data_IF_399836296358
#
_entry.id   IF_399836296358
#
_cell.length_a   1.000
_cell.length_b   1.000
_cell.length_c   1.000
_cell.angle_alpha   90.00
_cell.angle_beta   90.00
_cell.angle_gamma   90.00
#
_symmetry.space_group_name_H-M   'P 1'
#
loop_
_entity.id
_entity.type
_entity.pdbx_description
1 polymer ?
#
# COMPACT_ATOMS: atom_id res chain seq x y z
N UNK A 1 1.87 7.56 15.60
CA UNK A 1 1.75 5.94 16.04
C UNK A 1 1.60 5.91 17.51
N UNK A 2 0.52 5.37 17.53
CA UNK A 2 0.08 4.91 19.09
C UNK A 2 0.80 4.37 20.08
N UNK A 3 1.07 5.00 21.26
CA UNK A 3 2.05 4.39 22.43
C UNK A 3 1.82 3.00 22.55
N UNK A 4 0.34 2.38 22.09
CA UNK A 4 0.07 1.10 22.21
C UNK A 4 0.74 0.16 21.24
N UNK A 5 0.79 0.79 19.75
CA UNK A 5 1.20 -0.14 19.16
C UNK A 5 2.56 -0.39 18.87
N UNK A 6 3.40 0.61 19.65
CA UNK A 6 4.95 0.58 20.01
C UNK A 6 5.23 -0.38 21.26
N UNK A 7 4.48 -0.40 21.82
CA UNK A 7 4.49 -1.56 23.42
C UNK A 7 4.18 -3.35 22.59
N UNK A 8 3.17 -2.88 21.75
CA UNK A 8 2.68 -3.68 20.99
C UNK A 8 3.57 -4.68 20.67
N UNK A 9 4.83 -3.87 19.45
CA UNK A 9 6.19 -4.49 19.01
C UNK A 9 7.09 -5.01 19.70
N UNK A 10 7.22 -4.52 20.75
CA UNK A 10 8.20 -4.85 21.77
C UNK A 10 7.49 -5.86 22.30
N UNK A 11 6.41 -5.94 23.19
CA UNK A 11 5.81 -7.45 23.92
C UNK A 11 5.55 -8.55 22.98
N UNK A 12 5.61 -8.48 22.02
CA UNK A 12 5.52 -9.40 20.63
C UNK A 12 6.45 -10.04 20.16
N UNK A 13 7.74 -9.99 21.32
CA UNK A 13 8.98 -10.38 21.34
C UNK A 13 9.00 -11.50 22.17
N UNK A 14 8.22 -11.11 23.38
CA UNK A 14 8.16 -11.94 24.41
C UNK A 14 7.00 -13.21 24.19
N UNK A 15 6.07 -12.27 23.73
CA UNK A 15 4.81 -13.18 23.96
C UNK A 15 4.69 -14.07 22.12
N UNK A 16 5.80 -15.26 22.05
CA UNK A 16 5.85 -16.17 20.78
C UNK A 16 4.85 -17.51 21.01
N UNK A 17 3.89 -17.42 20.01
CA UNK A 17 3.18 -18.21 19.72
C UNK A 17 3.35 -19.52 19.21
N UNK A 18 2.99 -21.25 20.29
CA UNK A 18 3.53 -22.43 19.55
C UNK A 18 2.16 -22.67 19.32
N UNK A 19 3.08 -23.73 18.62
CA UNK A 19 2.29 -24.69 17.75
C UNK A 19 2.28 -26.22 18.41
N UNK A 20 0.80 -26.40 18.75
CA UNK A 20 1.01 -28.04 19.49
C UNK A 20 0.12 -29.03 18.07
N UNK A 21 0.46 -30.31 18.57
CA UNK A 21 -0.21 -31.41 17.67
C UNK A 21 -1.63 -31.82 18.91
N UNK A 22 -1.51 -31.45 20.52
CA UNK A 22 -2.73 -31.96 21.40
C UNK A 22 -3.67 -30.93 21.08
N UNK A 23 -4.57 -31.27 20.65
CA UNK A 23 -6.10 -30.88 20.69
C UNK A 23 -6.84 -31.19 22.28
N UNK A 24 -7.37 -29.79 22.52
CA UNK A 24 -7.97 -29.47 24.02
C UNK A 24 -9.09 -30.24 24.21
N UNK A 25 -9.81 -30.36 23.05
CA UNK A 25 -11.19 -30.78 23.21
C UNK A 25 -11.03 -32.43 22.74
N UNK A 26 -11.29 -33.61 23.42
CA UNK A 26 -12.37 -34.88 23.57
C UNK A 26 -13.30 -35.23 22.20
N UNK A 27 -13.81 -34.35 21.85
CA UNK A 27 -14.78 -34.42 20.39
C UNK A 27 -13.59 -34.11 19.40
N UNK A 28 -12.57 -32.96 19.50
CA UNK A 28 -11.71 -32.78 18.80
C UNK A 28 -11.06 -34.24 17.97
N UNK A 29 -10.56 -34.43 18.99
CA UNK A 29 -9.73 -36.02 18.75
C UNK A 29 -10.98 -37.02 17.86
N UNK A 30 -12.02 -36.99 18.76
CA UNK A 30 -12.92 -38.20 17.82
C UNK A 30 -13.04 -37.82 16.26
N UNK A 31 -13.07 -36.13 16.09
CA UNK A 31 -13.65 -35.86 14.74
C UNK A 31 -12.17 -35.92 13.97
N UNK A 32 -10.83 -35.63 14.25
CA UNK A 32 -9.80 -35.87 13.75
C UNK A 32 -9.19 -36.95 13.42
N UNK A 33 -9.80 -38.19 13.81
CA UNK A 33 -9.89 -39.54 13.94
C UNK A 33 -10.63 -39.99 12.80
N UNK A 34 -11.64 -39.38 12.47
CA UNK A 34 -12.64 -39.84 11.44
C UNK A 34 -12.72 -39.39 10.08
N UNK A 35 -11.86 -37.70 9.85
CA UNK A 35 -11.05 -37.21 9.12
C UNK A 35 -10.29 -36.04 9.67
N UNK A 36 -9.24 -36.03 8.56
CA UNK A 36 -8.19 -34.95 8.76
C UNK A 36 -8.43 -33.59 8.48
N UNK A 37 -9.73 -33.44 9.34
CA UNK A 37 -10.12 -31.68 9.19
C UNK A 37 -9.03 -30.51 10.20
N UNK A 38 -8.34 -31.33 11.30
CA UNK A 38 -7.50 -30.37 12.36
C UNK A 38 -6.23 -30.34 11.42
N UNK A 39 -5.27 -29.23 11.69
CA UNK A 39 -3.98 -29.45 11.44
C UNK A 39 -3.05 -29.21 12.50
N UNK A 40 -3.50 -28.30 12.91
CA UNK A 40 -2.28 -27.95 14.51
C UNK A 40 -3.38 -27.23 15.44
N UNK A 41 -3.12 -26.70 16.65
CA UNK A 41 -3.17 -25.89 17.40
C UNK A 41 -2.79 -24.89 17.41
N UNK A 42 -2.75 -23.76 17.82
CA UNK A 42 -2.01 -22.35 18.16
C UNK A 42 -2.05 -22.00 19.92
N UNK A 43 -1.05 -21.96 20.43
CA UNK A 43 -1.21 -21.68 21.92
C UNK A 43 -1.17 -19.85 22.11
N UNK A 44 -1.95 -19.06 22.11
CA UNK A 44 -2.06 -17.69 22.07
C UNK A 44 -1.93 -17.39 24.04
N UNK A 45 -0.97 -16.74 24.54
CA UNK A 45 -1.06 -16.32 25.63
C UNK A 45 -2.31 -15.15 26.10
N UNK A 46 -2.64 -15.21 27.06
CA UNK A 46 -4.06 -14.36 27.03
C UNK A 46 -3.41 -13.46 27.55
N UNK A 47 -2.33 -12.34 28.24
CA UNK A 47 -2.01 -10.75 27.84
C UNK A 47 -2.39 -10.53 26.25
N UNK A 48 -1.78 -11.62 25.51
CA UNK A 48 -1.73 -11.30 24.00
C UNK A 48 -3.11 -10.72 23.39
N UNK A 49 -4.05 -11.95 23.69
CA UNK A 49 -5.39 -11.81 23.66
C UNK A 49 -6.24 -10.24 24.28
N UNK A 50 -5.65 -10.00 25.12
CA UNK A 50 -6.13 -8.54 26.06
C UNK A 50 -5.74 -7.66 24.79
N UNK A 51 -4.27 -7.23 24.85
CA UNK A 51 -4.11 -6.29 23.90
C UNK A 51 -4.59 -6.34 22.02
N UNK A 52 -4.58 -7.19 21.70
CA UNK A 52 -6.05 -7.54 20.99
C UNK A 52 -6.98 -7.15 21.07
N UNK A 53 -7.42 -7.55 21.85
CA UNK A 53 -9.10 -6.60 22.55
C UNK A 53 -9.13 -5.35 22.28
N UNK A 54 -7.97 -4.66 22.99
CA UNK A 54 -7.87 -3.05 23.18
C UNK A 54 -7.81 -2.18 22.22
N UNK A 55 -6.17 -3.17 21.18
CA UNK A 55 -6.03 -2.68 19.68
C UNK A 55 -7.01 -2.55 18.71
N UNK A 56 -8.06 -3.22 18.75
CA UNK A 56 -9.31 -3.36 17.56
C UNK A 56 -10.06 -2.14 18.35
N UNK A 57 -10.22 -2.09 19.49
CA UNK A 57 -11.46 -0.89 19.90
C UNK A 57 -10.53 0.80 19.79
N UNK A 58 -9.44 0.88 19.73
CA UNK A 58 -8.91 1.91 19.01
C UNK A 58 -8.63 2.36 18.29
N UNK A 59 -8.83 1.15 17.07
CA UNK A 59 -8.48 1.79 15.39
C UNK A 59 -9.60 1.50 14.16
N UNK A 60 -10.59 2.14 14.52
CA UNK A 60 -12.21 2.54 13.61
C UNK A 60 -11.35 2.37 12.25
N UNK A 61 -10.56 2.95 11.78
CA UNK A 61 -10.42 3.37 10.55
C UNK A 61 -9.94 2.23 9.51
N UNK A 62 -9.19 1.30 10.31
CA UNK A 62 -8.41 0.37 9.17
C UNK A 62 -9.39 -0.86 9.25
N UNK A 63 -10.81 -1.25 9.60
CA UNK A 63 -11.36 -2.41 10.37
C UNK A 63 -10.50 -3.58 10.45
N UNK A 64 -9.65 -3.60 11.73
CA UNK A 64 -8.62 -5.13 11.09
C UNK A 64 -9.87 -6.18 12.43
N UNK A 65 -9.55 -7.34 11.79
CA UNK A 65 -10.13 -8.67 12.66
C UNK A 65 -9.24 -9.06 13.31
N UNK A 66 -9.39 -9.76 14.30
CA UNK A 66 -8.37 -10.80 14.92
C UNK A 66 -7.79 -11.62 14.15
N UNK A 67 -8.33 -12.51 12.80
CA UNK A 67 -7.13 -13.35 11.99
C UNK A 67 -5.97 -12.21 11.55
N UNK A 68 -6.10 -11.07 11.11
CA UNK A 68 -5.34 -9.71 10.85
C UNK A 68 -4.14 -10.05 12.28
N UNK A 69 -4.60 -9.55 13.26
CA UNK A 69 -4.04 -10.06 14.73
C UNK A 69 -2.64 -11.07 14.28
N UNK A 70 -3.82 -11.61 14.46
CA UNK A 70 -3.23 -13.65 14.88
C UNK A 70 -2.08 -13.97 13.40
N UNK A 71 -2.29 -13.40 12.24
CA UNK A 71 -1.40 -13.94 11.17
C UNK A 71 -0.37 -13.04 11.33
N UNK A 72 -0.64 -11.61 11.92
CA UNK A 72 0.60 -10.82 11.89
C UNK A 72 1.70 -11.01 13.25
N UNK A 73 1.20 -11.58 14.52
CA UNK A 73 1.49 -12.26 15.20
C UNK A 73 2.37 -13.80 14.92
N UNK A 74 2.37 -14.51 14.00
CA UNK A 74 3.55 -15.56 13.58
C UNK A 74 4.35 -15.21 13.64
N UNK A 75 5.13 -15.45 13.93
CA UNK A 75 6.26 -15.46 13.71
C UNK A 75 7.13 -16.49 12.56
N UNK A 76 8.17 -15.93 11.58
CA UNK A 76 8.74 -16.71 9.94
C UNK A 76 7.47 -17.27 9.14
N UNK A 77 6.23 -16.93 9.23
CA UNK A 77 4.85 -17.44 8.33
C UNK A 77 5.10 -18.79 8.41
N UNK A 78 4.91 -19.25 9.72
CA UNK A 78 4.88 -20.87 9.51
C UNK A 78 3.21 -21.45 9.06
N UNK A 79 2.65 -20.32 9.47
CA UNK A 79 1.03 -20.58 8.74
C UNK A 79 0.31 -19.80 8.18
N UNK A 80 -0.66 -19.36 7.70
CA UNK A 80 -1.10 -17.71 7.42
C UNK A 80 -2.69 -18.38 7.55
N UNK A 81 -3.95 -17.78 8.06
CA UNK A 81 -5.14 -17.87 8.05
C UNK A 81 -5.63 -17.22 7.11
N UNK A 82 -7.16 -17.73 6.32
CA UNK A 82 -7.60 -17.34 5.35
C UNK A 82 -8.51 -16.15 5.87
N UNK A 83 -8.45 -14.83 5.75
CA UNK A 83 -8.79 -13.85 5.94
C UNK A 83 -10.22 -13.66 6.87
N UNK A 84 -11.26 -14.49 5.62
CA UNK A 84 -12.85 -14.59 5.79
C UNK A 84 -12.74 -15.60 6.73
N UNK A 85 -11.93 -16.49 7.62
CA UNK A 85 -12.43 -17.22 8.42
C UNK A 85 -13.33 -16.94 9.55
N UNK A 86 -14.60 -16.88 9.56
CA UNK A 86 -15.51 -16.64 10.74
C UNK A 86 -15.31 -17.14 11.66
N UNK A 87 -15.09 -18.79 11.90
CA UNK A 87 -15.15 -19.39 12.97
C UNK A 87 -14.20 -19.30 13.73
N UNK A 88 -12.72 -18.80 13.19
CA UNK A 88 -11.47 -18.46 14.10
C UNK A 88 -11.70 -17.20 14.69
N UNK A 89 -11.96 -16.37 13.67
CA UNK A 89 -12.44 -14.71 14.01
C UNK A 89 -13.46 -14.66 15.12
N UNK A 90 -14.63 -15.42 14.96
CA UNK A 90 -15.58 -15.34 16.35
C UNK A 90 -14.92 -16.31 17.48
N UNK A 91 -14.12 -17.44 17.46
CA UNK A 91 -13.84 -17.85 18.80
C UNK A 91 -12.47 -16.72 19.28
N UNK A 92 -12.09 -16.13 18.50
CA UNK A 92 -10.84 -15.50 18.80
C UNK A 92 -11.54 -14.14 19.62
N UNK A 93 -12.83 -13.57 18.97
CA UNK A 93 -13.24 -12.65 19.85
C UNK A 93 -14.10 -12.59 20.98
N UNK A 94 -14.58 -14.15 21.34
CA UNK A 94 -15.54 -14.38 21.99
C UNK A 94 -14.10 -14.72 23.39
N UNK A 95 -13.26 -15.69 23.12
CA UNK A 95 -12.02 -15.32 24.24
C UNK A 95 -11.50 -14.44 24.99
N UNK A 96 -11.05 -13.23 23.72
CA UNK A 96 -10.62 -11.82 24.11
C UNK A 96 -11.64 -11.10 25.02
N UNK A 97 -12.56 -11.17 24.97
CA UNK A 97 -13.71 -10.57 25.50
C UNK A 97 -13.80 -11.00 27.13
N UNK A 98 -13.77 -12.14 26.95
CA UNK A 98 -13.69 -12.97 28.19
C UNK A 98 -12.70 -12.88 28.93
N UNK A 99 -11.31 -12.66 28.32
CA UNK A 99 -9.73 -12.07 28.90
C UNK A 99 -10.27 -10.69 29.43
N UNK A 100 -10.43 -10.21 28.70
CA UNK A 100 -10.82 -8.66 29.23
C UNK A 100 -11.12 -8.41 30.40
N UNK A 101 -12.42 -8.97 30.71
CA UNK A 101 -13.42 -9.00 31.47
C UNK A 101 -12.65 -9.69 32.59
N UNK A 102 -12.06 -10.96 32.72
CA UNK A 102 -10.99 -11.48 33.84
C UNK A 102 -10.21 -10.64 34.18
N UNK A 103 -9.54 -9.85 33.35
CA UNK A 103 -8.37 -8.91 33.80
C UNK A 103 -8.87 -7.85 34.48
N UNK A 104 -10.31 -6.52 33.85
CA UNK A 104 -10.86 -6.14 34.89
C UNK A 104 -11.36 -6.66 36.34
N UNK A 105 -11.63 -7.79 36.49
CA UNK A 105 -12.63 -8.20 37.56
C UNK A 105 -10.85 -8.84 38.92
N UNK A 106 -9.38 -9.05 38.25
CA UNK A 106 -8.79 -9.04 39.21
C UNK A 106 -7.56 -8.36 39.12
N UNK A 107 -7.06 -8.47 40.17
CA UNK A 107 -5.88 -7.26 40.58
C UNK A 107 -4.91 -8.35 41.32
N UNK A 108 -3.49 -8.02 41.55
CA UNK A 108 -2.28 -8.24 42.61
C UNK A 108 -1.97 -9.93 42.00
N UNK A 109 -1.99 -10.78 42.72
CA UNK A 109 -1.60 -11.88 42.26
C UNK A 109 -2.38 -12.80 41.72
N UNK A 110 -3.55 -13.10 41.35
CA UNK A 110 -4.82 -13.19 40.66
C UNK A 110 -4.33 -12.65 39.02
N UNK A 111 -4.33 -11.89 39.29
CA UNK A 111 -3.70 -10.94 38.06
C UNK A 111 -1.99 -11.92 37.32
N UNK A 112 -1.51 -12.12 37.82
CA UNK A 112 -0.27 -12.44 37.55
C UNK A 112 -0.52 -14.32 37.18
N UNK A 113 -1.53 -14.84 38.15
CA UNK A 113 -1.82 -15.99 37.30
C UNK A 113 -2.67 -15.70 36.24
N UNK A 114 -3.22 -15.24 35.60
CA UNK A 114 -3.83 -14.95 34.32
C UNK A 114 -2.82 -14.41 33.24
N UNK A 115 -1.34 -13.85 33.62
CA UNK A 115 -0.53 -13.51 32.72
C UNK A 115 0.14 -14.90 32.49
N UNK A 116 0.12 -16.52 32.94
CA UNK A 116 0.18 -17.41 32.81
C UNK A 116 -0.36 -18.16 31.91
N UNK A 117 -1.63 -17.77 31.83
CA UNK A 117 -2.81 -18.27 31.00
C UNK A 117 -2.64 -18.57 29.56
N UNK A 118 -2.76 -19.71 28.62
CA UNK A 118 -3.02 -19.72 27.34
C UNK A 118 -4.03 -20.17 27.02
N UNK A 119 -4.36 -19.55 25.80
CA UNK A 119 -5.63 -20.05 24.64
C UNK A 119 -4.91 -21.27 23.95
N UNK A 120 -5.46 -22.53 23.87
CA UNK A 120 -5.22 -23.55 22.62
C UNK A 120 -6.22 -23.57 21.84
N UNK A 121 -6.25 -22.88 20.42
CA UNK A 121 -6.90 -22.46 19.54
C UNK A 121 -6.90 -23.69 18.58
N UNK A 122 -7.62 -24.46 17.91
CA UNK A 122 -7.14 -25.54 16.96
C UNK A 122 -7.88 -24.70 15.32
N UNK A 123 -6.89 -24.95 14.51
CA UNK A 123 -7.32 -24.51 13.41
C UNK A 123 -7.35 -25.92 12.61
N UNK A 124 -7.90 -25.62 11.24
CA UNK A 124 -8.48 -26.63 10.31
C UNK A 124 -7.76 -26.10 9.05
N UNK A 125 -7.29 -27.49 8.51
CA UNK A 125 -6.84 -27.20 6.73
C UNK A 125 -7.34 -26.38 5.97
N UNK A 126 -8.64 -26.22 6.30
CA UNK A 126 -9.32 -25.35 4.88
C UNK A 126 -9.11 -23.94 5.25
N UNK A 127 -9.32 -23.33 6.90
CA UNK A 127 -8.34 -22.27 7.60
C UNK A 127 -7.16 -21.61 7.18
N UNK A 128 -7.03 -22.72 6.63
CA UNK A 128 -5.31 -21.54 6.46
C UNK A 128 -5.39 -21.31 4.77
N UNK A 129 -4.24 -20.48 4.46
CA UNK A 129 -3.64 -20.20 3.06
C UNK A 129 -2.82 -21.36 2.47
N UNK A 130 -2.82 -21.56 1.23
CA UNK A 130 -2.32 -22.35 0.64
C UNK A 130 -0.69 -21.74 0.22
N UNK A 131 0.54 -22.30 0.88
CA UNK A 131 1.70 -21.87 0.50
C UNK A 131 1.77 -21.97 -1.33
N UNK A 132 1.15 -22.82 -1.84
CA UNK A 132 1.46 -23.04 -3.73
C UNK A 132 0.72 -21.77 -3.80
N UNK A 133 -0.75 -21.33 -3.40
CA UNK A 133 -1.91 -21.09 -3.77
C UNK A 133 -0.96 -18.87 -3.79
N UNK A 134 -0.33 -19.11 -2.76
CA UNK A 134 0.31 -17.68 -1.86
C UNK A 134 1.39 -17.46 -2.50
N UNK A 135 2.57 -18.50 -3.44
CA UNK A 135 3.24 -17.85 -4.40
C UNK A 135 2.81 -17.70 -5.48
N UNK A 136 1.90 -18.44 -5.92
CA UNK A 136 1.45 -18.22 -7.24
C UNK A 136 0.92 -16.44 -7.59
N UNK A 137 0.65 -16.28 -6.42
CA UNK A 137 -0.07 -14.43 -6.43
C UNK A 137 1.04 -13.89 -5.88
N UNK A 138 1.85 -14.21 -5.39
CA UNK A 138 3.43 -13.46 -5.76
C UNK A 138 4.02 -13.26 -6.38
N UNK A 139 4.18 -14.07 -7.69
CA UNK A 139 4.41 -14.56 -8.50
C UNK A 139 3.75 -13.53 -9.34
N UNK A 140 2.56 -13.46 -9.47
CA UNK A 140 1.56 -13.06 -10.39
C UNK A 140 2.00 -11.28 -9.89
N UNK A 141 1.53 -11.13 -9.09
CA UNK A 141 1.84 -9.70 -8.43
C UNK A 141 3.13 -9.49 -8.55
N UNK A 142 4.42 -9.87 -8.70
CA UNK A 142 6.00 -9.58 -9.34
C UNK A 142 5.97 -9.55 -10.93
N UNK A 143 5.15 -10.46 -11.46
CA UNK A 143 5.15 -10.11 -13.46
C UNK A 143 4.48 -8.94 -13.41
N UNK A 144 3.50 -8.37 -12.63
CA UNK A 144 2.76 -7.15 -12.69
C UNK A 144 3.82 -6.06 -12.75
N UNK A 145 4.27 -6.22 -11.71
CA UNK A 145 5.00 -5.21 -11.32
C UNK A 145 5.88 -4.68 -12.00
N UNK A 146 6.79 -5.54 -12.90
CA UNK A 146 7.60 -5.28 -13.58
C UNK A 146 7.29 -4.81 -14.76
N UNK A 147 5.95 -5.61 -15.35
CA UNK A 147 5.72 -4.53 -16.46
C UNK A 147 4.55 -3.19 -16.00
N UNK A 148 4.87 -3.03 -15.35
CA UNK A 148 4.21 -1.48 -14.76
C UNK A 148 5.89 -0.62 -15.21
N UNK A 149 6.91 -1.10 -13.83
CA UNK A 149 7.71 -0.68 -14.53
C UNK A 149 8.64 0.10 -15.57
N UNK A 150 8.14 -1.75 -17.25
CA UNK A 150 8.58 -1.29 -18.44
C UNK A 150 7.90 0.15 -18.76
N UNK A 151 6.99 -0.50 -18.37
CA UNK A 151 5.25 0.80 -19.04
C UNK A 151 6.20 2.16 -18.93
N UNK A 152 6.04 2.83 -17.37
CA UNK A 152 6.62 3.56 -17.17
C UNK A 152 8.26 4.41 -17.22
N UNK A 153 8.77 3.30 -17.70
CA UNK A 153 10.01 3.44 -18.27
C UNK A 153 10.25 4.24 -19.84
N UNK A 154 9.26 3.15 -20.29
CA UNK A 154 8.47 3.98 -21.90
C UNK A 154 7.85 5.15 -21.56
N UNK A 155 6.90 5.27 -21.07
CA UNK A 155 5.95 6.66 -21.35
C UNK A 155 7.17 7.89 -20.76
N UNK A 156 8.10 7.48 -19.56
CA UNK A 156 9.08 8.94 -19.39
C UNK A 156 10.18 8.86 -20.91
N UNK A 157 10.38 7.64 -21.39
CA UNK A 157 11.12 8.19 -22.79
C UNK A 157 10.25 9.09 -23.89
N UNK A 158 9.02 8.54 -24.18
CA UNK A 158 8.25 9.48 -25.11
C UNK A 158 7.93 10.49 -24.62
N UNK A 159 7.52 10.95 -22.71
CA UNK A 159 7.63 12.37 -22.84
C UNK A 159 9.04 13.05 -22.76
N UNK A 160 9.95 12.43 -22.84
CA UNK A 160 10.98 13.28 -23.14
C UNK A 160 11.63 13.65 -24.59
N UNK A 161 11.02 12.27 -25.49
CA UNK A 161 11.03 12.67 -26.27
C UNK A 161 9.96 13.97 -27.32
N UNK A 162 9.06 13.99 -26.77
CA UNK A 162 8.13 15.21 -27.64
C UNK A 162 8.69 16.40 -26.77
N UNK A 163 8.81 16.16 -25.69
CA UNK A 163 9.62 17.36 -25.19
C UNK A 163 10.21 18.12 -26.09
N UNK A 164 11.71 17.09 -26.24
CA UNK A 164 12.58 17.39 -26.65
C UNK A 164 12.06 18.24 -28.80
N UNK A 165 11.21 16.93 -28.83
CA UNK A 165 10.99 17.72 -30.33
C UNK A 165 10.20 19.22 -30.10
N UNK A 166 9.21 19.04 -29.32
CA UNK A 166 8.41 21.02 -29.29
C UNK A 166 9.36 22.01 -29.16
N UNK A 167 10.56 21.56 -28.43
CA UNK A 167 11.82 22.25 -27.95
C UNK A 167 12.27 22.93 -29.07
N UNK A 168 12.60 21.98 -30.41
CA UNK A 168 13.14 22.06 -31.61
C UNK A 168 12.39 22.64 -32.50
N UNK A 169 11.22 22.44 -32.41
CA UNK A 169 10.05 23.40 -33.47
C UNK A 169 10.24 24.66 -32.63
N UNK A 170 9.93 24.82 -31.47
CA UNK A 170 10.00 26.47 -30.79
C UNK A 170 10.80 26.82 -31.62
N UNK A 171 12.35 26.27 -31.65
CA UNK A 171 13.70 27.31 -31.96
C UNK A 171 13.59 27.34 -33.35
N UNK A 172 13.21 26.55 -34.34
CA UNK A 172 12.97 26.90 -35.97
C UNK A 172 12.02 27.96 -35.71
N UNK A 173 10.82 28.20 -35.07
CA UNK A 173 10.08 29.28 -35.55
C UNK A 173 10.51 30.49 -34.56
N UNK A 174 11.45 30.50 -33.88
CA UNK A 174 11.99 31.70 -33.43
C UNK A 174 13.18 32.43 -34.16
N UNK A 175 13.46 31.13 -35.34
CA UNK A 175 14.50 31.59 -36.24
C UNK A 175 13.50 32.00 -37.17
N UNK A 176 12.44 31.75 -37.53
CA UNK A 176 12.04 32.29 -38.87
C UNK A 176 11.47 33.90 -38.42
N UNK A 177 10.65 33.38 -37.00
CA UNK A 177 10.47 34.93 -37.44
C UNK A 177 11.13 36.06 -37.18
N UNK A 178 12.37 35.72 -36.66
CA UNK A 178 13.66 36.61 -36.73
C UNK A 178 13.81 36.68 -38.06
N UNK A 179 14.14 36.08 -39.01
CA UNK A 179 14.72 36.70 -40.34
C UNK A 179 12.82 37.06 -41.29
N UNK A 180 12.09 37.28 -40.79
CA UNK A 180 10.57 38.11 -41.03
C UNK A 180 10.91 39.02 -40.84
N UNK A 181 11.28 39.00 -39.52
CA UNK A 181 11.18 40.56 -39.09
C UNK A 181 12.27 41.24 -39.31
N UNK A 182 13.79 41.06 -39.95
CA UNK A 182 14.84 41.41 -40.51
C UNK A 182 13.98 41.79 -42.05
N UNK A 183 13.40 41.02 -42.91
CA UNK A 183 12.83 41.51 -44.22
C UNK A 183 11.88 42.53 -43.93
N UNK A 184 11.03 42.31 -42.99
CA UNK A 184 10.08 43.58 -42.83
C UNK A 184 10.95 44.97 -42.59
N UNK A 185 11.40 44.53 -41.79
CA UNK A 185 12.54 46.25 -41.69
C UNK A 185 12.91 46.73 -42.95
N UNK A 186 13.80 45.84 -43.59
CA UNK A 186 14.26 46.20 -44.86
C UNK A 186 13.56 46.49 -45.96
N UNK A 187 11.92 45.91 -45.87
CA UNK A 187 11.20 46.39 -46.87
C UNK A 187 10.33 47.94 -46.54
N UNK A 188 10.15 47.67 -44.87
CA UNK A 188 9.43 49.15 -44.29
C UNK A 188 10.54 50.35 -44.85
N UNK A 189 11.61 50.26 -44.51
CA UNK A 189 12.76 51.30 -45.03
C UNK A 189 13.18 51.62 -46.72
N UNK A 190 12.75 50.59 -46.95
CA UNK A 190 12.67 50.59 -48.70
C UNK A 190 11.06 51.51 -49.06
N UNK A 191 10.35 51.29 -48.71
CA UNK A 191 9.20 51.77 -48.63
C UNK A 191 9.33 53.74 -48.20
N UNK A 192 10.10 53.41 -47.05
CA UNK A 192 10.24 55.21 -46.90
C UNK A 192 11.14 55.56 -48.04
N UNK A 193 12.23 55.19 -48.39
CA UNK A 193 12.56 56.13 -49.71
C UNK A 193 12.27 55.98 -50.91
N UNK A 194 10.99 54.92 -51.12
CA UNK A 194 10.47 55.62 -52.24
C UNK A 194 9.46 56.39 -51.82
N UNK A 195 8.76 56.71 -50.66
CA UNK A 195 8.12 58.16 -50.37
C UNK A 195 8.54 59.33 -49.94
N UNK A 196 9.87 59.47 -49.67
CA UNK A 196 10.84 60.54 -49.88
C UNK A 196 11.24 60.67 -51.32
N UNK A 197 11.52 59.57 -52.30
CA UNK A 197 11.59 60.08 -53.83
C UNK A 197 10.19 60.71 -54.32
N UNK A 198 9.71 60.50 -53.94
CA UNK A 198 7.78 60.87 -54.56
C UNK A 198 7.70 62.18 -54.13
N UNK A 199 7.63 62.26 -53.18
CA UNK A 199 7.51 63.62 -52.35
C UNK A 199 8.38 64.94 -52.87
N UNK A 200 10.09 64.46 -53.25
CA UNK A 200 10.51 65.37 -53.54
C UNK A 200 10.33 65.76 -55.34
N UNK A 201 10.04 64.88 -55.91
CA UNK A 201 9.52 64.71 -57.09
C UNK A 201 7.76 65.93 -56.88
N UNK A 202 7.39 65.75 -56.78
CA UNK A 202 5.70 66.12 -56.57
C UNK A 202 6.47 67.95 -56.13
N UNK A 203 7.96 68.17 -55.24
CA UNK A 203 7.89 69.31 -54.72
C UNK A 203 9.02 70.26 -56.35
N UNK A 204 9.26 69.54 -57.09
CA UNK A 204 9.75 70.20 -57.80
C UNK A 204 9.11 70.15 -59.15
N UNK A 205 7.75 69.84 -59.28
CA UNK A 205 6.59 70.41 -60.45
C UNK A 205 5.94 71.86 -59.74
N UNK A 206 5.59 71.94 -58.43
CA UNK A 206 5.08 73.43 -57.63
C UNK A 206 5.85 74.20 -57.88
N UNK A 207 6.67 74.60 -58.18
CA UNK A 207 8.33 75.60 -58.43
C UNK A 207 8.26 76.46 -60.19
N UNK A 208 7.07 75.62 -61.31
CA UNK A 208 7.07 76.14 -62.27
C UNK A 208 5.84 76.28 -62.67
N UNK A 209 4.92 77.46 -61.91
CA UNK A 209 3.80 78.00 -62.16
C UNK A 209 3.61 79.50 -61.56
#
# INVERSE_FOLDING_TARGET
MSEILVAYKEQKREWTLKLGTEFPLQYVNRQASQQYEFLFCVEIPWPLLRVWCDLLEYTPVINPNYIDLLNSSVVDGWFTLRRDCQRINELLRRKASMVKQAYKKTAGRKRQELDEKVYKLSVRRMETESIEALKAEVEKCQNELEEWKRKYVDLENEKKKLYDNMKNEINKLGEEITDLKQVNKDLAEYVETLERKESLKCQGENSIS
#
